data_IF_811764670258
#
_entry.id   IF_811764670258
#
_cell.length_a   1.000
_cell.length_b   1.000
_cell.length_c   1.000
_cell.angle_alpha   90.00
_cell.angle_beta   90.00
_cell.angle_gamma   90.00
#
_symmetry.space_group_name_H-M   'P 1'
#
loop_
_entity.id
_entity.type
_entity.pdbx_description
1 polymer ?
#
# COMPACT_ATOMS: atom_id res chain seq x y z
N UNK A 1 -10.83 -39.68 -30.18
CA UNK A 1 -10.37 -37.94 -29.96
C UNK A 1 -10.68 -37.77 -28.06
N UNK A 2 -9.87 -38.33 -27.55
CA UNK A 2 -9.74 -37.86 -26.04
C UNK A 2 -9.67 -36.20 -25.81
N UNK A 3 -10.77 -35.43 -25.04
CA UNK A 3 -11.16 -34.22 -24.96
C UNK A 3 -10.25 -34.36 -23.81
N UNK A 4 -8.86 -34.06 -23.28
CA UNK A 4 -8.02 -33.70 -21.91
C UNK A 4 -8.87 -32.50 -21.18
N UNK A 5 -9.94 -32.54 -20.27
CA UNK A 5 -10.34 -31.64 -19.26
C UNK A 5 -9.45 -31.05 -18.74
N UNK A 6 -8.75 -30.20 -18.27
CA UNK A 6 -7.94 -29.68 -17.37
C UNK A 6 -8.65 -29.64 -15.85
N UNK A 7 -8.31 -30.13 -14.91
CA UNK A 7 -8.58 -29.77 -13.72
C UNK A 7 -8.48 -28.32 -13.64
N UNK A 8 -9.98 -27.45 -13.68
CA UNK A 8 -10.18 -26.15 -13.30
C UNK A 8 -9.67 -25.57 -11.91
N UNK A 9 -8.84 -24.87 -11.55
CA UNK A 9 -8.25 -24.67 -10.23
C UNK A 9 -8.78 -23.74 -9.64
N UNK A 10 -8.99 -24.56 -8.33
CA UNK A 10 -9.34 -24.50 -7.02
C UNK A 10 -8.80 -22.30 -6.19
N UNK A 11 -8.57 -22.23 -7.25
CA UNK A 11 -8.01 -20.54 -6.72
C UNK A 11 -8.42 -19.55 -7.26
N UNK A 12 -9.21 -19.96 -8.50
CA UNK A 12 -10.04 -19.34 -8.75
C UNK A 12 -11.31 -18.20 -8.32
N UNK A 13 -11.54 -19.38 -7.60
CA UNK A 13 -12.51 -18.90 -6.28
C UNK A 13 -12.56 -18.36 -5.41
N UNK A 14 -11.04 -18.48 -4.66
CA UNK A 14 -10.68 -17.49 -3.45
C UNK A 14 -10.43 -16.05 -4.08
N UNK A 15 -10.46 -15.53 -5.61
CA UNK A 15 -10.20 -14.50 -5.83
C UNK A 15 -11.20 -13.49 -5.81
N UNK A 16 -12.22 -14.19 -6.65
CA UNK A 16 -13.87 -13.60 -6.46
C UNK A 16 -14.28 -13.43 -5.52
N UNK A 17 -14.23 -14.57 -4.30
CA UNK A 17 -14.41 -14.30 -2.70
C UNK A 17 -14.11 -12.99 -2.79
N UNK A 18 -12.88 -12.29 -2.65
CA UNK A 18 -11.78 -11.32 -2.52
C UNK A 18 -12.30 -10.18 -3.41
N UNK A 19 -12.31 -10.04 -4.09
CA UNK A 19 -12.71 -9.04 -5.19
C UNK A 19 -14.46 -9.05 -4.76
N UNK A 20 -14.88 -9.22 -3.99
CA UNK A 20 -16.15 -9.48 -3.53
C UNK A 20 -16.21 -8.51 -2.31
N UNK A 21 -14.86 -8.94 -1.38
CA UNK A 21 -15.01 -8.23 -0.25
C UNK A 21 -14.42 -7.13 -0.21
N UNK A 22 -13.45 -6.76 -1.39
CA UNK A 22 -12.77 -5.99 -1.29
C UNK A 22 -14.08 -4.60 -1.79
N UNK A 23 -14.71 -5.01 -2.95
CA UNK A 23 -16.19 -4.13 -2.97
C UNK A 23 -16.95 -3.76 -1.78
N UNK A 24 -16.77 -4.75 -0.62
CA UNK A 24 -17.80 -4.10 -0.08
C UNK A 24 -16.88 -3.26 1.45
N UNK A 25 -16.05 -3.92 1.10
CA UNK A 25 -14.56 -2.51 1.89
C UNK A 25 -15.02 -1.21 1.46
N UNK A 26 -14.91 -1.34 0.08
CA UNK A 26 -14.58 0.28 -1.04
C UNK A 26 -16.31 0.76 -0.23
N UNK A 27 -17.25 0.28 -0.67
CA UNK A 27 -19.04 0.36 -0.51
C UNK A 27 -19.02 0.77 0.84
N UNK A 28 -18.11 -0.28 2.17
CA UNK A 28 -18.26 0.80 3.96
C UNK A 28 -17.27 1.95 4.02
N UNK A 29 -16.01 2.02 3.47
CA UNK A 29 -15.20 2.88 3.41
C UNK A 29 -14.76 4.21 2.20
N UNK A 30 -16.34 4.63 2.61
CA UNK A 30 -16.47 5.98 1.36
C UNK A 30 -15.51 6.79 1.44
N UNK A 31 -14.44 6.83 2.26
CA UNK A 31 -13.56 7.60 2.19
C UNK A 31 -12.08 7.18 0.97
N UNK A 32 -11.50 5.99 0.45
CA UNK A 32 -10.55 5.74 -0.13
C UNK A 32 -10.81 4.85 -1.38
N UNK A 33 -11.81 5.90 -2.10
CA UNK A 33 -12.11 5.25 -3.91
C UNK A 33 -10.76 5.17 -4.51
N UNK A 34 -10.67 4.23 -5.10
CA UNK A 34 -9.95 3.63 -6.13
C UNK A 34 -8.94 5.13 -6.90
N UNK A 35 -9.76 5.78 -7.36
CA UNK A 35 -9.06 7.17 -7.61
C UNK A 35 -8.50 7.86 -6.92
N UNK A 36 -9.00 8.19 -5.31
CA UNK A 36 -7.92 8.86 -4.48
C UNK A 36 -6.93 7.92 -3.97
N UNK A 37 -6.85 6.79 -4.21
CA UNK A 37 -5.64 6.32 -3.85
C UNK A 37 -4.79 6.30 -4.92
N UNK A 38 -5.10 6.48 -6.63
CA UNK A 38 -4.21 7.00 -7.59
C UNK A 38 -3.85 8.29 -7.37
N UNK A 39 -4.19 9.18 -6.75
CA UNK A 39 -4.21 10.87 -6.70
C UNK A 39 -3.30 11.30 -5.54
N UNK A 40 -3.24 10.17 -4.68
CA UNK A 40 -1.91 9.98 -3.55
C UNK A 40 -1.09 9.52 -3.73
N UNK A 41 -1.16 8.46 -4.48
CA UNK A 41 0.22 7.65 -5.22
C UNK A 41 0.69 8.93 -6.07
N UNK A 42 0.25 9.60 -7.01
CA UNK A 42 1.13 10.73 -7.67
C UNK A 42 0.83 11.57 -7.40
N UNK A 43 0.55 12.40 -6.21
CA UNK A 43 0.62 13.78 -5.93
C UNK A 43 1.66 14.58 -5.94
N UNK A 44 2.23 15.78 -6.42
CA UNK A 44 3.57 16.27 -6.52
C UNK A 44 4.06 16.54 -5.25
N UNK A 45 5.44 15.71 -4.89
CA UNK A 45 5.75 15.67 -3.67
C UNK A 45 5.60 14.17 -3.04
N UNK A 46 4.76 13.23 -4.10
CA UNK A 46 4.80 11.73 -3.34
C UNK A 46 5.98 11.27 -4.11
N UNK A 47 7.12 11.68 -4.23
CA UNK A 47 8.03 10.76 -4.91
C UNK A 47 9.19 10.76 -4.16
N UNK A 48 8.88 11.70 -2.87
CA UNK A 48 9.83 11.68 -1.52
C UNK A 48 8.88 10.47 -0.55
N UNK A 49 7.67 10.66 -0.65
CA UNK A 49 6.54 9.54 0.69
C UNK A 49 6.06 7.98 -0.21
N UNK A 50 7.31 8.28 -1.18
CA UNK A 50 6.76 6.78 -2.05
C UNK A 50 8.25 5.76 -1.85
N UNK A 51 9.26 6.54 -1.35
CA UNK A 51 10.21 6.03 -0.64
C UNK A 51 10.17 5.09 0.61
N UNK A 52 9.09 5.42 1.54
CA UNK A 52 8.17 4.28 2.15
C UNK A 52 7.80 3.53 1.98
N UNK A 53 8.21 2.07 1.60
CA UNK A 53 6.92 1.07 1.30
C UNK A 53 5.87 0.73 2.24
N UNK A 54 6.19 0.94 3.35
CA UNK A 54 4.94 0.85 4.30
C UNK A 54 4.24 1.69 4.46
N UNK A 55 4.41 2.87 4.19
CA UNK A 55 3.30 4.31 4.22
C UNK A 55 2.48 3.84 2.42
N UNK A 56 3.32 3.47 1.83
CA UNK A 56 3.05 3.22 0.11
C UNK A 56 1.48 2.24 0.61
N UNK A 57 1.90 0.96 1.20
CA UNK A 57 1.11 -0.09 1.53
C UNK A 57 -0.20 -0.19 2.52
N UNK A 58 0.11 1.45 3.25
CA UNK A 58 -0.70 1.79 4.30
C UNK A 58 -0.67 0.90 6.02
N UNK A 59 0.75 0.61 5.79
CA UNK A 59 0.99 -0.87 6.91
C UNK A 59 1.41 -0.19 8.18
N UNK A 60 1.04 -0.84 9.08
CA UNK A 60 2.14 -0.36 10.48
C UNK A 60 3.61 -1.03 9.68
N UNK A 61 5.08 -0.57 10.56
CA UNK A 61 6.11 -0.93 10.37
C UNK A 61 6.22 -2.74 11.14
N UNK A 62 5.31 -2.82 12.18
CA UNK A 62 5.40 -3.96 12.99
C UNK A 62 4.33 -4.95 12.16
N UNK A 63 3.98 -4.95 10.91
CA UNK A 63 2.81 -5.63 10.46
C UNK A 63 4.00 -6.89 10.00
N UNK A 64 2.87 -8.04 10.00
CA UNK A 64 3.50 -9.16 9.21
C UNK A 64 3.46 -9.48 7.87
N UNK A 65 4.04 -10.32 7.52
CA UNK A 65 3.99 -10.65 5.85
C UNK A 65 2.80 -10.99 5.51
N UNK A 66 2.29 -11.81 6.19
CA UNK A 66 0.59 -11.89 5.42
C UNK A 66 -0.04 -10.84 5.59
N UNK A 67 -0.26 -9.78 6.36
CA UNK A 67 -1.06 -8.41 6.45
C UNK A 67 -0.38 -7.81 5.58
N UNK A 68 0.81 -7.49 4.86
CA UNK A 68 1.56 -7.21 3.48
C UNK A 68 1.12 -7.50 2.94
N UNK A 69 1.19 -8.74 2.78
CA UNK A 69 0.28 -9.49 1.47
C UNK A 69 -1.07 -9.19 0.94
N UNK A 70 -1.86 -8.96 2.40
CA UNK A 70 -3.08 -9.01 1.90
C UNK A 70 -3.46 -7.47 1.67
N UNK A 71 -2.66 -6.59 2.10
CA UNK A 71 -3.17 -4.82 1.96
C UNK A 71 -2.31 -5.06 0.14
N UNK A 72 -1.25 -5.42 -0.33
CA UNK A 72 -1.10 -5.71 -1.36
C UNK A 72 -1.90 -5.87 -2.53
N UNK A 73 -2.75 -7.03 -2.04
CA UNK A 73 -3.60 -7.43 -2.66
C UNK A 73 -5.14 -6.82 -2.86
N UNK A 74 -5.48 -6.06 -1.63
CA UNK A 74 -6.46 -4.92 -1.61
C UNK A 74 -6.15 -3.83 -2.61
N UNK A 75 -4.98 -3.31 -1.94
CA UNK A 75 -4.64 -1.93 -3.06
C UNK A 75 -4.36 -2.40 -4.50
N UNK A 76 -3.70 -3.18 -5.34
CA UNK A 76 -3.37 -3.76 -6.44
C UNK A 76 -4.94 -3.73 -7.09
N UNK A 77 -5.94 -4.28 -6.50
CA UNK A 77 -7.01 -4.36 -7.34
C UNK A 77 -7.64 -2.63 -7.40
N UNK A 78 -7.86 -2.16 -6.22
CA UNK A 78 -8.04 -0.42 -6.19
C UNK A 78 -7.62 0.04 -7.53
N UNK A 79 -6.12 -0.21 -7.44
CA UNK A 79 -5.14 0.85 -8.60
C UNK A 79 -5.19 0.21 -9.87
N UNK A 80 -6.07 -1.28 -10.39
CA UNK A 80 -5.59 -1.48 -11.73
C UNK A 80 -6.45 -0.90 -12.68
N UNK A 81 -5.53 -0.88 -14.10
CA UNK A 81 -6.13 -0.04 -15.21
C UNK A 81 -7.66 -0.78 -15.52
N UNK A 82 -7.98 -1.88 -15.44
CA UNK A 82 -8.95 -2.33 -15.47
C UNK A 82 -10.53 -1.63 -15.13
N UNK A 83 -10.07 -1.54 -13.73
CA UNK A 83 -11.18 -0.63 -13.26
C UNK A 83 -11.24 0.82 -12.97
N UNK A 84 -9.60 1.37 -13.56
CA UNK A 84 -9.76 2.56 -13.97
C UNK A 84 -9.55 2.75 -15.18
N UNK A 85 -10.39 2.64 -16.06
CA UNK A 85 -10.55 3.31 -17.32
C UNK A 85 -10.40 4.46 -17.96
N UNK A 86 -10.60 5.19 -17.50
CA UNK A 86 -10.63 6.78 -17.38
C UNK A 86 -9.34 7.40 -17.55
N UNK A 87 -8.63 6.49 -16.36
CA UNK A 87 -7.28 7.06 -16.37
C UNK A 87 -5.97 5.99 -16.32
N UNK A 88 -5.87 5.30 -17.16
CA UNK A 88 -5.01 4.24 -16.95
C UNK A 88 -3.79 4.08 -17.06
N UNK A 89 -3.10 5.32 -17.30
CA UNK A 89 -1.72 5.59 -17.39
C UNK A 89 -0.94 6.03 -15.77
N UNK A 90 -2.19 6.24 -15.18
CA UNK A 90 -2.12 7.16 -13.97
C UNK A 90 -2.21 5.47 -12.50
N UNK A 91 -3.16 4.56 -13.56
CA UNK A 91 -3.25 3.62 -12.35
C UNK A 91 -2.71 2.27 -12.50
N UNK A 92 -1.78 2.80 -14.24
CA UNK A 92 -0.57 1.84 -13.81
C UNK A 92 0.25 2.37 -13.13
N UNK A 93 0.97 3.38 -13.38
CA UNK A 93 2.33 4.20 -12.46
C UNK A 93 1.74 3.99 -10.90
N UNK A 94 0.71 3.95 -10.31
CA UNK A 94 0.11 3.70 -9.24
C UNK A 94 0.27 2.41 -8.71
N UNK A 95 -0.07 1.18 -9.61
CA UNK A 95 0.23 0.09 -9.63
C UNK A 95 1.69 -0.29 -9.45
N UNK A 96 2.80 0.23 -10.57
CA UNK A 96 3.95 -0.02 -10.25
C UNK A 96 4.64 0.14 -8.71
N UNK A 97 4.54 1.58 -8.29
CA UNK A 97 4.17 2.09 -7.25
C UNK A 97 4.23 1.16 -5.75
N UNK A 98 2.83 0.93 -6.03
CA UNK A 98 2.70 -0.35 -4.87
C UNK A 98 3.51 -1.40 -5.22
N UNK A 99 3.57 -1.95 -6.07
CA UNK A 99 4.52 -3.46 -6.70
C UNK A 99 5.81 -3.10 -6.22
N UNK A 100 6.31 -2.51 -6.26
CA UNK A 100 7.81 -1.87 -5.57
C UNK A 100 8.29 -1.74 -4.58
N UNK A 101 7.12 -1.01 -4.21
CA UNK A 101 7.03 -1.51 -2.67
C UNK A 101 6.92 -2.60 -1.69
N UNK A 102 5.53 -3.41 -2.17
CA UNK A 102 6.22 -4.64 -2.34
C UNK A 102 6.89 -5.64 -2.16
N UNK A 103 7.94 -5.57 -3.40
CA UNK A 103 9.14 -6.02 -3.66
C UNK A 103 9.93 -6.04 -2.78
N UNK A 104 10.14 -4.71 -2.08
CA UNK A 104 10.75 -4.38 -1.14
C UNK A 104 10.88 -4.95 -0.24
N UNK A 105 9.37 -4.98 0.69
CA UNK A 105 8.85 -5.54 1.90
C UNK A 105 8.94 -7.17 1.75
N UNK A 106 8.83 -7.99 0.71
CA UNK A 106 9.09 -9.62 0.12
C UNK A 106 10.50 -10.02 0.80
N UNK A 107 11.58 -9.39 0.57
CA UNK A 107 12.95 -9.59 1.14
C UNK A 107 12.74 -9.02 2.65
N UNK A 108 13.61 -9.98 3.37
CA UNK A 108 13.39 -9.83 4.72
C UNK A 108 14.81 -8.57 4.78
N UNK A 109 15.81 -8.63 4.57
CA UNK A 109 17.10 -8.13 4.68
C UNK A 109 16.43 -6.69 4.23
N UNK A 110 16.09 -6.31 3.13
CA UNK A 110 15.44 -4.84 2.15
C UNK A 110 14.33 -4.58 3.41
N UNK A 111 12.82 -5.03 3.71
CA UNK A 111 12.43 -4.90 5.38
C UNK A 111 12.83 -4.39 6.35
N UNK A 112 13.93 -4.88 6.82
CA UNK A 112 14.73 -5.04 8.29
C UNK A 112 15.20 -3.28 8.25
N UNK A 113 16.16 -3.37 6.87
CA UNK A 113 16.73 -1.85 6.53
C UNK A 113 15.54 -0.89 6.77
N UNK A 114 15.00 -0.97 5.95
CA UNK A 114 13.67 0.02 5.92
C UNK A 114 12.84 0.41 7.37
N UNK A 115 13.12 -0.71 8.12
CA UNK A 115 12.64 -0.19 9.49
C UNK A 115 12.94 0.37 10.21
N UNK A 116 14.69 -0.20 10.28
CA UNK A 116 15.70 0.57 11.09
C UNK A 116 15.84 1.99 10.90
N UNK A 117 15.59 2.47 9.68
CA UNK A 117 15.88 4.14 8.65
C UNK A 117 14.25 4.61 9.39
N UNK A 118 13.66 3.98 9.39
CA UNK A 118 11.77 4.01 9.58
C UNK A 118 12.07 4.58 11.58
N UNK A 119 12.14 3.58 11.96
CA UNK A 119 12.31 3.69 13.76
C UNK A 119 13.80 5.31 13.66
N UNK A 120 14.93 5.32 13.10
CA UNK A 120 15.55 6.04 13.59
C UNK A 120 14.78 7.47 12.86
N UNK A 121 14.12 7.73 11.60
CA UNK A 121 13.87 8.75 11.27
C UNK A 121 12.55 9.37 12.06
N UNK A 122 11.54 8.41 12.76
CA UNK A 122 10.60 8.67 14.00
C UNK A 122 11.49 9.05 15.09
N UNK A 123 11.82 8.19 15.36
CA UNK A 123 12.67 8.50 16.88
C UNK A 123 13.53 10.56 17.17
N UNK A 124 13.87 10.37 15.61
CA UNK A 124 14.77 12.19 15.70
C UNK A 124 13.19 13.29 15.17
N UNK A 125 12.23 12.63 14.60
CA UNK A 125 11.18 13.87 14.94
C UNK A 125 10.60 13.78 15.92
N UNK A 126 10.44 12.93 16.55
CA UNK A 126 9.55 12.93 17.65
C UNK A 126 10.15 13.49 19.17
N UNK A 127 11.67 13.55 18.86
CA UNK A 127 12.66 14.29 20.04
C UNK A 127 12.54 15.68 18.91
N UNK A 128 12.71 16.44 18.33
CA UNK A 128 12.40 17.63 17.37
C UNK A 128 11.16 17.85 18.06
N UNK A 129 9.99 17.64 17.87
CA UNK A 129 8.94 18.08 18.02
C UNK A 129 8.96 18.36 19.51
N UNK A 130 9.13 17.24 20.10
CA UNK A 130 9.07 17.32 21.87
C UNK A 130 9.76 18.83 22.64
N UNK A 131 11.51 19.45 21.96
CA UNK A 131 11.67 20.34 21.59
C UNK A 131 11.19 21.73 21.89
N UNK A 132 10.49 21.39 20.24
CA UNK A 132 9.66 22.78 20.10
C UNK A 132 8.50 23.14 20.80
N UNK A 133 7.71 21.67 21.43
CA UNK A 133 6.69 22.17 22.17
C UNK A 133 7.01 22.40 23.46
N UNK A 134 8.30 22.01 23.95
CA UNK A 134 9.18 22.74 25.59
C UNK A 134 9.51 23.99 25.31
N UNK A 135 9.91 24.36 24.30
CA UNK A 135 10.16 25.82 23.73
C UNK A 135 8.99 26.42 23.45
N UNK A 136 7.84 26.11 22.79
CA UNK A 136 6.74 27.10 22.65
C UNK A 136 5.85 27.10 23.71
N UNK A 137 5.63 26.09 24.47
CA UNK A 137 5.30 26.12 25.99
C UNK A 137 5.84 27.15 26.79
N UNK A 138 7.45 28.02 26.93
CA UNK A 138 8.37 28.58 27.73
C UNK A 138 7.86 30.12 27.08
N UNK A 139 7.82 30.23 25.70
CA UNK A 139 7.47 31.44 25.13
C UNK A 139 5.66 32.15 25.56
N UNK A 140 5.31 31.39 25.89
CA UNK A 140 3.97 31.42 27.10
C UNK A 140 3.93 31.65 28.46
#
# INVERSE_FOLDING_TARGET
MSFNERPTTSKDTSFDSFYTEVKEIEKRDSVLTSSQQIDRLLRPGSTYFNLNPFEVLQIEPSATVEEIKKRYRTLSILVHPDKNQDNKDRAQTAFDIINRAWKTLENDVTRKKCLDVYEEAKERTDHMIAEKKKEASKRE
#
